data_IF_921027692873
#
_entry.id   IF_921027692873
#
_cell.length_a   1.000
_cell.length_b   1.000
_cell.length_c   1.000
_cell.angle_alpha   90.00
_cell.angle_beta   90.00
_cell.angle_gamma   90.00
#
_symmetry.space_group_name_H-M   'P 1'
#
loop_
_entity.id
_entity.type
_entity.pdbx_description
1 polymer ?
#
# COMPACT_ATOMS: atom_id res chain seq x y z
N UNK A 1 -11.55 44.36 113.17
CA UNK A 1 -11.98 44.21 111.66
C UNK A 1 -11.17 44.66 110.27
N UNK A 2 -10.88 44.28 109.50
CA UNK A 2 -10.64 44.66 108.07
C UNK A 2 -10.22 43.47 107.10
N UNK A 3 -11.58 44.04 106.30
CA UNK A 3 -11.55 43.23 105.08
C UNK A 3 -10.95 42.95 104.09
N UNK A 4 -10.36 42.35 103.50
CA UNK A 4 -9.57 42.00 102.23
C UNK A 4 -9.59 40.49 101.85
N UNK A 5 -10.56 39.96 100.69
CA UNK A 5 -10.96 38.73 100.28
C UNK A 5 -9.52 39.40 99.01
N UNK A 6 -8.66 37.96 99.17
CA UNK A 6 -8.41 37.73 97.53
C UNK A 6 -9.06 37.07 96.67
N UNK A 7 -9.17 37.14 95.69
CA UNK A 7 -10.39 37.06 94.62
C UNK A 7 -9.47 35.82 93.45
N UNK A 8 -8.60 35.27 94.06
CA UNK A 8 -7.41 34.77 92.67
C UNK A 8 -7.62 33.44 92.70
N UNK A 9 -9.23 32.60 92.88
CA UNK A 9 -9.47 31.41 92.49
C UNK A 9 -10.22 31.34 91.77
N UNK A 10 -10.26 32.25 90.40
CA UNK A 10 -11.39 31.89 89.46
C UNK A 10 -10.47 30.79 88.43
N UNK A 11 -10.88 29.61 88.50
CA UNK A 11 -10.41 28.50 87.37
C UNK A 11 -11.39 28.45 86.08
N UNK A 12 -11.34 29.15 85.36
CA UNK A 12 -12.26 28.98 84.23
C UNK A 12 -12.38 30.13 83.37
N UNK A 13 -11.48 30.17 82.11
CA UNK A 13 -11.58 31.28 80.60
C UNK A 13 -13.10 31.67 80.53
N UNK A 14 -13.42 32.55 80.84
CA UNK A 14 -15.04 33.26 80.06
C UNK A 14 -15.09 32.85 78.73
N UNK A 15 -15.64 31.94 78.11
CA UNK A 15 -16.44 32.61 76.87
C UNK A 15 -16.99 33.32 76.58
N UNK A 16 -16.79 34.31 76.13
CA UNK A 16 -17.41 35.91 75.64
C UNK A 16 -18.86 35.52 75.08
N UNK A 17 -19.84 36.49 75.47
CA UNK A 17 -20.98 36.68 75.21
C UNK A 17 -21.38 38.29 74.54
N UNK A 18 -22.45 38.31 74.17
CA UNK A 18 -23.17 39.77 73.98
C UNK A 18 -23.74 41.00 75.04
N UNK A 19 -22.80 40.18 76.45
CA UNK A 19 -23.12 40.97 77.47
C UNK A 19 -21.69 41.25 78.65
N UNK A 20 -21.20 40.24 78.14
CA UNK A 20 -19.11 40.20 78.90
C UNK A 20 -18.57 40.21 77.71
N UNK A 21 -17.59 41.36 77.85
CA UNK A 21 -15.90 41.14 76.98
C UNK A 21 -15.30 39.72 77.63
N UNK A 22 -14.78 38.88 76.72
CA UNK A 22 -13.90 37.98 77.09
C UNK A 22 -12.96 37.58 76.27
N UNK A 23 -11.85 36.86 76.63
CA UNK A 23 -10.74 36.39 75.87
C UNK A 23 -10.86 35.84 74.44
N UNK A 24 -10.73 36.23 73.17
CA UNK A 24 -10.85 34.64 72.02
C UNK A 24 -9.60 34.60 71.88
N UNK A 25 -9.53 33.31 71.77
CA UNK A 25 -7.90 32.62 71.49
C UNK A 25 -8.74 32.18 69.71
N UNK A 26 -7.86 32.79 69.16
CA UNK A 26 -7.85 32.40 67.73
C UNK A 26 -6.47 31.47 67.25
N UNK A 27 -6.11 30.46 66.63
CA UNK A 27 -4.86 29.99 66.20
C UNK A 27 -4.20 30.87 65.37
N UNK A 28 -2.99 31.44 65.60
CA UNK A 28 -2.23 32.34 64.98
C UNK A 28 -1.30 31.85 64.10
N UNK A 29 -1.76 30.52 63.83
CA UNK A 29 -1.47 30.18 61.97
C UNK A 29 -2.76 29.79 60.97
N UNK A 30 -3.66 30.10 61.68
CA UNK A 30 -4.73 30.46 60.77
C UNK A 30 -5.64 32.18 60.38
N UNK A 31 -5.68 32.47 61.49
CA UNK A 31 -6.04 33.67 61.89
C UNK A 31 -4.93 34.89 62.19
N UNK A 32 -4.89 35.96 61.34
CA UNK A 32 -3.73 37.06 62.11
C UNK A 32 -4.79 38.42 62.63
N UNK A 33 -4.59 38.72 63.86
CA UNK A 33 -4.94 40.12 64.15
C UNK A 33 -4.43 41.05 64.19
N UNK A 34 -4.73 42.42 63.61
CA UNK A 34 -4.05 43.40 63.46
C UNK A 34 -4.43 44.27 64.86
N UNK A 35 -3.66 45.31 64.41
CA UNK A 35 -3.58 46.37 65.59
C UNK A 35 -4.80 47.32 66.30
N UNK A 36 -6.02 46.63 65.42
CA UNK A 36 -7.13 47.63 65.74
C UNK A 36 -8.38 45.81 66.20
N UNK A 37 -7.55 44.82 66.28
CA UNK A 37 -8.35 43.98 66.67
C UNK A 37 -9.31 42.86 65.27
N UNK A 38 -8.65 43.28 64.13
CA UNK A 38 -9.52 42.88 63.23
C UNK A 38 -9.07 41.37 62.85
N UNK A 39 -10.10 40.16 62.82
CA UNK A 39 -9.26 39.43 62.47
C UNK A 39 -9.62 38.37 60.87
N UNK A 40 -8.56 38.44 60.45
CA UNK A 40 -8.47 38.02 58.79
C UNK A 40 -7.72 37.04 59.08
N UNK A 41 -7.70 35.97 57.66
CA UNK A 41 -6.66 34.31 57.53
C UNK A 41 -5.47 34.95 57.28
N UNK A 42 -4.46 34.68 58.23
CA UNK A 42 -3.26 34.52 58.46
C UNK A 42 -2.77 34.00 56.82
N UNK A 43 -2.96 34.85 55.94
CA UNK A 43 -2.10 34.56 54.78
C UNK A 43 -2.87 33.24 54.10
N UNK A 44 -3.15 33.77 52.99
CA UNK A 44 -3.21 32.72 51.59
C UNK A 44 -3.34 31.28 51.48
N UNK A 45 -4.03 30.99 52.82
CA UNK A 45 -4.40 29.28 52.61
C UNK A 45 -5.36 28.80 52.25
N UNK A 46 -6.67 29.77 51.39
CA UNK A 46 -7.51 29.55 50.80
C UNK A 46 -7.08 30.59 49.34
N UNK A 47 -6.81 29.74 48.18
CA UNK A 47 -6.79 30.70 46.64
C UNK A 47 -7.41 31.14 47.02
N UNK A 48 -7.36 32.60 46.10
CA UNK A 48 -8.69 33.71 45.76
C UNK A 48 -8.81 33.40 44.01
N UNK A 49 -7.92 33.52 43.12
CA UNK A 49 -7.71 33.34 41.62
C UNK A 49 -6.74 32.35 41.32
N UNK A 50 -7.06 32.32 40.17
CA UNK A 50 -6.14 30.69 39.53
C UNK A 50 -5.99 31.95 37.91
N UNK A 51 -4.68 31.71 37.48
CA UNK A 51 -4.47 32.22 36.20
C UNK A 51 -4.48 30.67 35.11
N UNK A 52 -4.90 31.38 34.26
CA UNK A 52 -4.82 30.03 33.07
C UNK A 52 -4.00 30.79 32.22
N UNK A 53 -4.39 29.55 30.87
CA UNK A 53 -3.54 30.31 29.38
C UNK A 53 -4.67 31.15 29.32
N UNK A 54 -6.05 30.84 29.72
CA UNK A 54 -6.29 32.36 29.08
C UNK A 54 -7.72 32.63 29.89
N UNK A 55 -7.41 33.71 30.53
CA UNK A 55 -8.40 34.36 31.80
C UNK A 55 -7.46 34.07 32.77
N UNK A 56 -8.72 34.47 34.22
CA UNK A 56 -8.84 34.26 35.86
C UNK A 56 -9.55 32.84 36.18
N UNK A 57 -9.78 32.09 37.06
CA UNK A 57 -10.89 31.24 37.72
C UNK A 57 -10.60 32.05 39.10
N UNK A 58 -11.48 32.01 39.73
CA UNK A 58 -12.08 32.82 40.93
C UNK A 58 -12.65 31.34 41.89
N UNK A 59 -12.55 30.91 42.64
CA UNK A 59 -13.19 29.82 43.63
C UNK A 59 -14.89 30.47 43.80
N UNK A 60 -16.06 29.42 43.63
CA UNK A 60 -16.90 29.94 43.83
C UNK A 60 -17.24 28.97 45.51
N UNK A 61 -17.64 29.61 46.46
CA UNK A 61 -18.05 28.31 47.88
C UNK A 61 -17.45 27.80 47.95
N UNK A 62 -15.55 28.00 48.23
CA UNK A 62 -14.39 27.40 48.01
C UNK A 62 -14.02 26.10 47.04
N UNK A 63 -14.66 26.33 46.12
CA UNK A 63 -14.86 25.19 45.22
C UNK A 63 -14.12 25.93 43.72
N UNK A 64 -13.47 24.69 43.08
CA UNK A 64 -13.47 25.22 41.40
C UNK A 64 -13.64 23.64 41.07
N UNK A 65 -14.49 23.88 39.94
CA UNK A 65 -15.40 23.37 38.56
C UNK A 65 -14.23 22.94 37.61
N UNK A 66 -13.50 21.55 37.30
CA UNK A 66 -13.21 21.13 36.33
C UNK A 66 -13.74 20.31 35.43
N UNK A 67 -14.34 20.55 34.59
CA UNK A 67 -15.12 19.96 33.54
C UNK A 67 -14.86 19.06 32.50
N UNK A 68 -15.17 17.93 32.20
CA UNK A 68 -15.03 17.25 30.79
C UNK A 68 -15.50 18.07 30.15
N UNK A 69 -15.21 17.17 28.52
CA UNK A 69 -16.04 18.14 27.70
C UNK A 69 -15.64 17.10 26.33
N UNK A 70 -15.82 17.11 25.16
CA UNK A 70 -15.08 16.49 24.15
C UNK A 70 -13.66 16.53 23.85
N UNK A 71 -12.92 15.27 23.91
CA UNK A 71 -11.54 14.76 24.44
C UNK A 71 -11.53 14.90 25.14
N UNK A 72 -11.57 15.01 26.29
CA UNK A 72 -11.32 14.99 27.76
C UNK A 72 -12.40 14.74 28.80
N UNK A 73 -11.96 13.50 30.10
CA UNK A 73 -12.56 13.08 30.66
C UNK A 73 -12.01 13.81 32.15
N UNK A 74 -12.54 14.14 33.05
CA UNK A 74 -12.08 14.69 34.32
C UNK A 74 -12.58 13.71 35.29
N UNK A 75 -12.01 13.39 36.39
CA UNK A 75 -11.94 12.59 37.37
C UNK A 75 -11.37 13.24 39.16
N UNK A 76 -12.13 13.06 40.13
CA UNK A 76 -11.03 13.32 41.26
C UNK A 76 -11.40 12.16 42.18
N UNK A 77 -10.12 11.51 42.73
CA UNK A 77 -10.33 11.16 44.46
C UNK A 77 -9.15 11.76 45.34
N UNK A 78 -9.82 11.70 46.56
CA UNK A 78 -8.63 11.87 47.58
C UNK A 78 -8.32 13.87 47.13
N UNK A 79 -7.22 13.84 47.05
CA UNK A 79 -6.22 15.25 46.96
C UNK A 79 -5.45 14.99 45.10
N UNK A 80 -6.31 14.22 44.58
CA UNK A 80 -6.01 14.15 43.11
C UNK A 80 -7.07 14.26 42.15
N UNK A 81 -6.43 14.97 40.73
CA UNK A 81 -7.48 15.08 39.62
C UNK A 81 -6.93 14.74 38.55
N UNK A 82 -7.32 13.80 37.97
CA UNK A 82 -6.78 13.35 37.05
C UNK A 82 -8.09 13.67 35.58
N UNK A 83 -7.13 13.94 34.98
CA UNK A 83 -7.61 14.68 33.36
C UNK A 83 -6.72 13.68 32.25
N UNK A 84 -8.12 12.83 31.30
CA UNK A 84 -7.68 12.01 30.66
C UNK A 84 -7.83 12.43 29.32
N UNK A 85 -7.32 12.04 27.97
CA UNK A 85 -7.50 12.21 26.84
C UNK A 85 -9.06 11.04 26.48
N UNK A 86 -9.90 11.11 25.30
CA UNK A 86 -10.71 10.14 25.01
C UNK A 86 -9.98 10.15 23.62
N UNK A 87 -10.56 8.59 23.23
CA UNK A 87 -10.16 8.19 21.76
C UNK A 87 -11.52 9.28 21.20
N UNK A 88 -11.06 9.33 19.64
CA UNK A 88 -11.30 10.24 18.79
C UNK A 88 -12.69 9.12 17.89
N UNK A 89 -13.42 9.64 17.98
CA UNK A 89 -15.22 8.94 17.05
C UNK A 89 -15.76 9.66 15.90
N UNK A 90 -16.46 9.35 15.52
CA UNK A 90 -17.14 10.34 14.47
C UNK A 90 -18.21 11.17 15.74
N UNK A 91 -18.85 10.78 17.02
CA UNK A 91 -19.45 11.91 17.73
C UNK A 91 -18.67 12.78 18.58
N UNK A 92 -17.01 12.87 18.60
CA UNK A 92 -16.44 13.26 19.69
C UNK A 92 -15.05 13.30 18.91
N UNK A 93 -14.24 14.50 19.46
CA UNK A 93 -13.24 14.72 19.27
C UNK A 93 -12.40 13.70 20.41
N UNK A 94 -11.06 13.40 19.32
CA UNK A 94 -10.28 13.16 21.23
C UNK A 94 -8.84 12.94 20.29
N UNK A 95 -7.93 12.03 20.70
CA UNK A 95 -6.79 11.36 20.92
C UNK A 95 -7.19 10.49 19.16
N UNK A 96 -6.30 10.09 18.26
CA UNK A 96 -5.97 9.33 17.53
C UNK A 96 -5.01 9.13 17.01
N UNK A 97 -4.71 8.14 16.59
CA UNK A 97 -3.36 7.62 16.18
C UNK A 97 -3.09 7.04 14.59
N UNK A 98 -2.12 7.91 13.94
CA UNK A 98 -2.23 7.37 12.06
C UNK A 98 -1.02 6.41 11.94
N UNK A 99 -1.14 5.35 11.24
CA UNK A 99 -0.07 4.24 10.78
C UNK A 99 0.94 5.26 10.35
N UNK A 100 1.80 5.23 10.61
CA UNK A 100 3.20 5.18 10.18
C UNK A 100 3.54 4.90 8.37
N UNK A 101 2.59 4.15 7.96
CA UNK A 101 3.09 3.41 6.44
C UNK A 101 2.46 4.34 5.36
N UNK A 102 0.93 5.28 6.17
CA UNK A 102 0.17 5.44 5.06
C UNK A 102 0.37 7.09 5.47
N UNK A 103 0.58 7.42 7.09
CA UNK A 103 0.47 9.17 7.26
C UNK A 103 1.79 9.59 7.55
N UNK A 104 2.72 10.71 7.62
CA UNK A 104 3.60 11.43 7.79
C UNK A 104 3.20 12.28 8.88
N UNK A 105 3.75 12.17 9.96
CA UNK A 105 3.20 13.94 11.25
C UNK A 105 4.20 14.15 10.95
N UNK A 106 4.93 15.51 11.10
CA UNK A 106 5.21 16.37 10.96
C UNK A 106 5.05 17.79 12.20
N UNK A 107 5.79 18.39 13.24
CA UNK A 107 5.16 19.12 13.89
C UNK A 107 3.33 19.33 14.09
N UNK A 108 2.78 18.03 13.68
CA UNK A 108 1.32 17.91 14.52
C UNK A 108 0.18 18.68 12.89
N UNK A 109 1.02 18.47 12.07
CA UNK A 109 0.44 17.95 10.61
C UNK A 109 0.63 16.69 10.13
N UNK A 110 -0.67 16.57 9.60
CA UNK A 110 -0.70 14.83 8.85
C UNK A 110 -0.65 15.19 7.37
N UNK A 111 0.36 14.43 6.67
CA UNK A 111 -0.12 14.12 5.54
C UNK A 111 0.07 12.69 4.98
N UNK A 112 -0.05 12.64 3.81
CA UNK A 112 -0.07 11.27 3.06
C UNK A 112 1.51 10.66 3.37
N UNK A 113 2.07 9.87 3.77
CA UNK A 113 3.23 9.65 3.36
C UNK A 113 3.69 9.61 2.36
N UNK A 114 4.71 9.39 1.33
CA UNK A 114 5.01 8.69 0.47
C UNK A 114 4.85 7.22 -0.10
N UNK A 115 4.28 6.80 -1.02
CA UNK A 115 3.30 5.39 -1.21
C UNK A 115 2.05 5.63 -0.53
N UNK A 116 1.72 6.64 0.41
CA UNK A 116 0.58 6.25 1.27
C UNK A 116 -0.50 5.90 0.40
N UNK A 117 -1.03 6.65 -0.37
CA UNK A 117 -2.09 6.15 -1.83
C UNK A 117 -1.24 4.72 -2.32
N UNK A 118 -2.23 3.32 -2.00
CA UNK A 118 -1.70 2.52 -2.66
C UNK A 118 -1.52 2.39 -4.26
N UNK A 119 -0.01 1.89 -4.69
CA UNK A 119 0.33 2.43 -5.46
C UNK A 119 -0.39 1.80 -6.85
N UNK A 120 -1.39 1.04 -7.03
CA UNK A 120 -2.15 0.37 -7.93
C UNK A 120 -2.75 1.21 -9.39
N UNK A 121 -2.89 2.74 -8.70
CA UNK A 121 -3.44 3.69 -9.61
C UNK A 121 -2.76 4.63 -10.01
N UNK A 122 -1.50 5.41 -9.44
CA UNK A 122 -1.00 6.50 -10.08
C UNK A 122 0.57 6.06 -9.94
N UNK A 123 1.13 5.17 -9.79
CA UNK A 123 2.41 4.73 -10.50
C UNK A 123 2.63 4.73 -11.48
N UNK A 124 3.94 4.74 -12.42
CA UNK A 124 4.40 4.98 -13.59
C UNK A 124 4.52 3.08 -13.61
N UNK A 125 5.24 3.11 -12.55
CA UNK A 125 6.43 1.75 -12.80
C UNK A 125 5.23 0.72 -12.43
N UNK A 126 3.85 0.59 -11.77
CA UNK A 126 2.60 -0.27 -11.72
C UNK A 126 1.65 -0.15 -12.86
N UNK A 127 1.59 -1.52 -13.13
CA UNK A 127 0.31 -1.57 -14.04
C UNK A 127 -0.34 -2.57 -13.86
N UNK A 128 -1.97 -2.66 -13.77
CA UNK A 128 -3.03 -3.89 -13.43
C UNK A 128 -4.26 -3.78 -14.37
N UNK A 129 -3.48 -4.32 -15.69
CA UNK A 129 -4.59 -4.35 -17.00
C UNK A 129 -5.78 -5.36 -16.44
N UNK A 130 -7.02 -5.14 -16.26
CA UNK A 130 -8.14 -6.08 -16.20
C UNK A 130 -9.12 -6.45 -17.31
N UNK A 131 -8.54 -5.74 -18.13
CA UNK A 131 -9.48 -5.97 -19.71
C UNK A 131 -10.82 -5.92 -19.76
N UNK A 132 -11.33 -5.13 -19.48
CA UNK A 132 -13.09 -4.90 -19.09
C UNK A 132 -13.14 -3.97 -19.87
N UNK A 133 -12.71 -2.74 -21.04
CA UNK A 133 -12.58 -1.71 -21.46
C UNK A 133 -13.02 -2.46 -23.32
N UNK A 134 -13.67 -1.83 -24.14
CA UNK A 134 -13.50 -2.21 -25.51
C UNK A 134 -12.12 -2.11 -25.61
N UNK A 135 -11.37 -3.00 -26.74
CA UNK A 135 -9.84 -2.28 -27.27
C UNK A 135 -10.25 -1.57 -28.54
N UNK A 136 -9.16 -0.46 -28.57
CA UNK A 136 -9.03 0.23 -29.23
C UNK A 136 -7.26 0.45 -30.01
N UNK A 137 -7.42 -0.22 -30.92
CA UNK A 137 -5.93 -0.40 -31.73
C UNK A 137 -5.45 0.24 -32.95
N UNK A 138 -4.38 1.07 -33.49
CA UNK A 138 -4.10 2.00 -34.46
C UNK A 138 -2.47 1.26 -34.41
N UNK A 139 -1.66 0.98 -35.51
CA UNK A 139 -0.02 1.60 -35.66
C UNK A 139 0.44 2.34 -34.71
N UNK A 140 1.53 1.96 -34.05
CA UNK A 140 2.64 2.53 -33.45
C UNK A 140 2.97 4.28 -34.70
N UNK A 141 2.98 4.12 -36.15
CA UNK A 141 3.10 4.97 -36.59
C UNK A 141 1.82 5.97 -37.14
N UNK A 142 1.15 6.06 -36.20
CA UNK A 142 -0.66 6.37 -36.34
C UNK A 142 -1.45 6.24 -36.91
N UNK A 143 -0.76 4.83 -38.12
CA UNK A 143 -1.85 4.44 -39.06
C UNK A 143 -2.92 3.50 -38.87
N UNK A 144 -3.82 3.00 -39.48
CA UNK A 144 -4.95 1.84 -39.12
C UNK A 144 -4.05 1.12 -38.81
N UNK A 145 -4.67 0.07 -37.29
CA UNK A 145 -4.19 -0.99 -37.60
C UNK A 145 -3.94 -2.17 -38.30
N UNK A 146 -2.26 -2.88 -38.26
CA UNK A 146 -2.22 -3.99 -39.30
C UNK A 146 -1.87 -5.49 -38.85
N UNK A 147 -2.00 -6.05 -40.14
CA UNK A 147 -1.53 -7.56 -39.79
C UNK A 147 -0.61 -7.83 -40.43
N UNK A 148 0.42 -6.96 -40.92
CA UNK A 148 1.82 -7.58 -41.57
C UNK A 148 2.79 -7.68 -40.49
N UNK A 149 3.38 -9.03 -40.95
CA UNK A 149 4.29 -9.56 -39.85
C UNK A 149 5.60 -8.63 -39.42
N UNK A 150 5.89 -8.44 -37.99
CA UNK A 150 6.86 -7.27 -38.25
C UNK A 150 6.54 -6.02 -37.63
N UNK A 151 5.68 -5.63 -38.02
CA UNK A 151 4.52 -4.34 -37.44
C UNK A 151 3.76 -4.39 -36.11
N UNK A 152 4.21 -2.61 -35.58
CA UNK A 152 3.95 -3.21 -33.90
C UNK A 152 2.27 -2.43 -34.13
N UNK A 153 1.68 -2.98 -33.32
CA UNK A 153 -0.11 -2.20 -33.11
C UNK A 153 0.02 -1.85 -31.34
N UNK A 154 -0.40 -0.61 -31.22
CA UNK A 154 -0.73 0.07 -30.11
C UNK A 154 -1.87 -0.13 -29.61
N UNK A 155 -2.67 -1.07 -28.62
CA UNK A 155 -3.94 -0.89 -27.88
C UNK A 155 -4.54 -0.44 -26.51
N UNK A 156 -5.06 0.12 -26.86
CA UNK A 156 -6.04 1.06 -25.57
C UNK A 156 -6.61 -0.28 -24.87
N UNK A 157 -6.54 -0.90 -23.76
CA UNK A 157 -7.16 -1.88 -23.08
C UNK A 157 -7.82 -1.69 -21.47
N UNK A 158 -8.27 -0.42 -21.79
CA UNK A 158 -8.92 0.10 -20.42
C UNK A 158 -8.02 0.69 -18.80
N UNK A 159 -8.35 1.02 -18.63
CA UNK A 159 -7.95 1.93 -17.17
C UNK A 159 -6.69 2.80 -17.47
N UNK A 160 -6.67 3.72 -18.75
CA UNK A 160 -5.48 4.31 -19.29
C UNK A 160 -4.47 3.08 -19.74
N UNK A 161 -4.64 2.36 -19.27
CA UNK A 161 -3.24 1.36 -19.83
C UNK A 161 -3.16 1.14 -21.53
N UNK A 162 -1.90 1.14 -22.09
CA UNK A 162 -1.88 0.89 -23.53
C UNK A 162 -0.63 -0.18 -23.36
N UNK A 163 -0.90 -1.25 -24.28
CA UNK A 163 0.27 -1.70 -24.38
C UNK A 163 0.39 -2.05 -25.93
N UNK A 164 1.51 -2.63 -26.24
CA UNK A 164 2.10 -3.09 -27.86
C UNK A 164 1.84 -4.29 -28.35
N UNK A 165 1.36 -4.70 -29.36
CA UNK A 165 1.17 -6.10 -29.74
C UNK A 165 2.10 -5.96 -30.93
N UNK A 166 3.71 -6.45 -30.98
CA UNK A 166 4.15 -6.58 -32.10
C UNK A 166 3.55 -8.19 -32.80
N UNK A 167 3.39 -8.02 -34.26
CA UNK A 167 2.90 -9.07 -35.09
C UNK A 167 4.06 -9.91 -35.29
N UNK A 168 3.96 -10.97 -35.19
CA UNK A 168 4.66 -12.47 -35.67
C UNK A 168 3.83 -12.94 -36.74
N UNK A 169 4.12 -12.93 -37.88
CA UNK A 169 4.00 -13.62 -38.78
C UNK A 169 2.35 -12.17 -39.90
N UNK A 170 2.34 -12.90 -40.55
CA UNK A 170 0.96 -11.83 -41.28
C UNK A 170 -0.51 -12.36 -40.53
N UNK A 171 -1.18 -11.65 -40.04
CA UNK A 171 -2.37 -11.92 -39.79
C UNK A 171 -3.82 -11.41 -40.82
N UNK A 172 -4.49 -11.75 -40.41
CA UNK A 172 -6.02 -11.11 -40.80
C UNK A 172 -6.87 -10.78 -39.68
N UNK A 173 -6.63 -11.66 -38.15
CA UNK A 173 -7.20 -10.86 -37.02
C UNK A 173 -6.28 -10.64 -36.69
N UNK A 174 -6.41 -9.07 -36.89
CA UNK A 174 -5.30 -8.12 -36.44
C UNK A 174 -5.72 -7.36 -34.58
N UNK A 175 -6.55 -7.34 -34.62
CA UNK A 175 -7.00 -6.60 -32.91
C UNK A 175 -7.47 -7.50 -32.04
N UNK A 176 -6.58 -8.09 -30.57
CA UNK A 176 -7.74 -9.02 -29.69
C UNK A 176 -9.08 -7.85 -29.52
N UNK A 177 -10.14 -8.40 -28.75
CA UNK A 177 -11.40 -8.45 -28.94
C UNK A 177 -11.47 -8.54 -27.10
N UNK A 178 -12.45 -7.72 -25.99
CA UNK A 178 -13.42 -8.32 -25.15
C UNK A 178 -13.82 -9.07 -25.14
N UNK A 179 -13.61 -10.41 -24.49
CA UNK A 179 -14.98 -11.08 -24.56
C UNK A 179 -15.49 -11.68 -22.67
N UNK A 180 -16.28 -12.36 -22.63
CA UNK A 180 -16.88 -12.75 -21.38
C UNK A 180 -15.85 -13.14 -20.42
N UNK A 181 -15.03 -13.42 -21.30
CA UNK A 181 -13.78 -14.73 -20.47
C UNK A 181 -12.13 -13.77 -20.11
N UNK A 182 -12.67 -12.33 -20.51
CA UNK A 182 -11.26 -11.45 -20.78
C UNK A 182 -10.60 -11.26 -22.27
N UNK A 183 -9.89 -10.58 -22.32
CA UNK A 183 -9.00 -9.97 -23.24
C UNK A 183 -8.83 -11.43 -24.02
N UNK A 184 -9.49 -11.67 -25.45
CA UNK A 184 -9.20 -12.56 -26.52
C UNK A 184 -7.92 -12.12 -27.37
N UNK A 185 -7.15 -12.87 -26.92
CA UNK A 185 -5.74 -13.05 -28.09
C UNK A 185 -5.20 -14.14 -28.96
N UNK A 186 -6.27 -14.64 -29.35
CA UNK A 186 -6.15 -16.44 -30.56
C UNK A 186 -5.54 -15.17 -31.66
N UNK A 187 -6.21 -14.25 -31.94
CA UNK A 187 -6.00 -13.49 -33.42
C UNK A 187 -6.22 -14.58 -34.62
N UNK A 188 -5.64 -14.76 -35.53
CA UNK A 188 -6.14 -15.72 -36.33
C UNK A 188 -5.60 -17.26 -36.59
N UNK A 189 -4.66 -17.62 -35.59
CA UNK A 189 -4.52 -19.31 -35.26
C UNK A 189 -3.82 -20.10 -36.09
N UNK A 190 -2.64 -19.14 -37.29
CA UNK A 190 -2.07 -19.92 -38.08
C UNK A 190 -0.62 -19.93 -37.25
N UNK A 191 -0.45 -21.91 -37.58
CA UNK A 191 1.25 -22.23 -37.20
C UNK A 191 2.15 -21.28 -37.35
N UNK A 192 3.03 -21.08 -36.26
CA UNK A 192 4.05 -20.24 -36.67
C UNK A 192 4.01 -19.37 -36.30
N UNK A 193 2.80 -18.15 -35.96
CA UNK A 193 2.55 -17.12 -36.10
C UNK A 193 1.43 -16.67 -34.87
N UNK A 194 2.29 -15.65 -34.07
CA UNK A 194 1.32 -15.29 -33.01
C UNK A 194 1.57 -13.86 -33.08
N UNK A 195 1.80 -12.94 -31.50
CA UNK A 195 2.53 -12.04 -31.34
C UNK A 195 3.29 -11.58 -30.08
N UNK A 196 3.87 -10.86 -29.74
CA UNK A 196 4.51 -10.25 -28.25
C UNK A 196 3.37 -9.28 -28.08
N UNK A 197 3.22 -8.67 -26.73
CA UNK A 197 2.66 -8.10 -26.26
C UNK A 197 3.41 -7.57 -24.83
N UNK A 198 3.57 -6.14 -24.79
CA UNK A 198 4.49 -5.16 -24.09
C UNK A 198 3.77 -4.52 -23.48
N UNK A 199 4.45 -3.34 -23.05
CA UNK A 199 4.32 -1.75 -22.58
C UNK A 199 5.72 -1.05 -23.17
N UNK A 200 6.16 -1.70 -24.55
CA UNK A 200 6.61 -0.30 -24.97
C UNK A 200 8.26 -1.06 -25.35
N UNK A 201 9.46 -0.77 -25.74
CA UNK A 201 10.55 -0.84 -26.18
C UNK A 201 11.74 0.05 -25.90
N UNK A 202 10.88 1.48 -24.81
CA UNK A 202 12.26 2.38 -24.38
C UNK A 202 12.39 2.34 -23.72
N UNK A 203 13.38 2.92 -22.73
CA UNK A 203 13.70 2.96 -21.43
C UNK A 203 12.49 4.30 -20.41
N UNK A 204 11.94 4.72 -21.80
CA UNK A 204 10.47 5.99 -20.71
C UNK A 204 9.43 4.62 -20.83
N UNK A 205 9.58 3.59 -21.11
CA UNK A 205 7.91 2.81 -21.54
C UNK A 205 7.78 2.41 -19.93
N UNK A 206 6.49 1.88 -19.58
CA UNK A 206 6.36 1.88 -18.66
C UNK A 206 6.57 0.68 -17.78
N UNK A 207 7.00 0.47 -16.91
CA UNK A 207 7.27 -1.00 -15.95
C UNK A 207 8.86 -0.61 -16.74
N UNK A 208 9.68 -0.36 -17.35
CA UNK A 208 11.34 -0.34 -17.93
C UNK A 208 12.36 -0.52 -16.41
N UNK A 209 12.61 -1.58 -16.24
CA UNK A 209 12.96 -1.78 -14.79
C UNK A 209 14.83 -1.97 -15.19
N UNK A 210 15.49 -1.57 -14.18
CA UNK A 210 16.71 -1.83 -14.28
C UNK A 210 17.49 -3.03 -13.07
N UNK A 211 17.58 -3.88 -13.75
CA UNK A 211 18.21 -5.17 -13.11
C UNK A 211 19.55 -5.06 -12.13
N UNK A 212 19.42 -5.61 -10.92
CA UNK A 212 20.34 -5.67 -10.14
C UNK A 212 20.41 -4.00 -9.42
N UNK A 213 19.22 -3.52 -9.35
CA UNK A 213 18.71 -2.18 -9.07
C UNK A 213 17.29 -2.44 -8.35
N UNK A 214 16.22 -2.77 -9.59
CA UNK A 214 14.62 -3.05 -8.96
C UNK A 214 14.79 -4.18 -8.59
N UNK A 215 13.55 -4.30 -7.45
CA UNK A 215 12.91 -5.63 -7.34
C UNK A 215 11.82 -5.60 -7.90
N UNK A 216 11.45 -6.40 -9.46
CA UNK A 216 10.43 -5.82 -9.93
C UNK A 216 9.40 -7.35 -10.07
N UNK A 217 8.05 -7.50 -10.67
CA UNK A 217 7.76 -8.90 -11.17
C UNK A 217 6.72 -8.48 -12.78
N UNK A 218 6.18 -9.14 -13.09
CA UNK A 218 5.85 -9.40 -14.05
C UNK A 218 4.30 -10.85 -14.03
N UNK A 219 2.90 -10.25 -13.85
CA UNK A 219 1.82 -11.46 -13.60
C UNK A 219 0.65 -11.61 -14.49
N UNK A 220 0.44 -12.69 -14.95
CA UNK A 220 -0.16 -12.89 -16.54
C UNK A 220 -1.27 -14.22 -16.06
N UNK A 221 -2.42 -13.72 -15.78
CA UNK A 221 -3.55 -14.86 -15.89
C UNK A 221 -4.26 -15.33 -17.21
N UNK A 222 -3.96 -16.63 -17.68
CA UNK A 222 -4.68 -17.28 -19.13
C UNK A 222 -5.33 -18.18 -18.74
N UNK A 223 -6.28 -18.06 -19.90
CA UNK A 223 -6.83 -19.84 -19.98
C UNK A 223 -6.51 -19.68 -21.67
N UNK A 224 -6.14 -21.26 -22.05
CA UNK A 224 -6.41 -21.94 -23.31
C UNK A 224 -7.64 -22.71 -23.52
N UNK A 225 -8.46 -22.81 -24.63
CA UNK A 225 -9.44 -23.54 -25.17
C UNK A 225 -8.33 -24.97 -25.54
N UNK A 226 -7.65 -24.80 -25.72
CA UNK A 226 -6.53 -26.21 -26.17
C UNK A 226 -5.45 -25.97 -25.98
N UNK A 227 -5.07 -26.14 -24.92
CA UNK A 227 -3.67 -26.00 -24.37
C UNK A 227 -2.62 -26.62 -25.41
N UNK A 228 -2.59 -27.68 -25.80
CA UNK A 228 -1.92 -28.09 -26.72
C UNK A 228 -1.66 -28.01 -27.82
N UNK A 229 -2.27 -27.16 -28.78
CA UNK A 229 -2.10 -25.95 -30.12
C UNK A 229 -1.39 -24.80 -29.45
N UNK A 230 -0.69 -24.34 -28.54
CA UNK A 230 0.43 -23.20 -27.95
C UNK A 230 1.76 -23.85 -28.49
N UNK A 231 2.58 -23.27 -29.08
CA UNK A 231 3.82 -23.24 -29.31
C UNK A 231 5.10 -22.53 -29.66
N UNK A 232 5.42 -21.35 -28.59
CA UNK A 232 4.82 -21.47 -26.85
C UNK A 232 3.90 -20.25 -26.57
N UNK A 233 3.54 -20.46 -25.37
CA UNK A 233 2.68 -19.08 -25.01
C UNK A 233 3.99 -18.78 -22.98
N UNK A 234 4.44 -17.61 -23.02
CA UNK A 234 5.30 -17.13 -22.41
C UNK A 234 4.80 -16.13 -21.60
N UNK A 235 5.44 -16.08 -20.27
CA UNK A 235 5.24 -14.54 -20.13
C UNK A 235 6.74 -14.26 -19.29
N UNK A 236 7.21 -13.71 -18.90
CA UNK A 236 8.26 -13.16 -17.94
C UNK A 236 9.20 -11.70 -18.46
N UNK A 237 10.41 -11.46 -18.30
CA UNK A 237 10.72 -10.29 -18.60
C UNK A 237 12.35 -10.65 -19.95
N UNK A 238 12.49 -9.66 -20.49
CA UNK A 238 13.53 -9.57 -21.92
C UNK A 238 14.30 -8.23 -21.52
N UNK A 239 15.65 -8.31 -21.95
CA UNK A 239 16.28 -6.79 -21.66
C UNK A 239 15.44 -6.15 -23.00
N UNK A 240 15.50 -4.50 -22.98
CA UNK A 240 15.19 -3.69 -23.71
C UNK A 240 16.33 -3.75 -25.09
N UNK A 241 15.42 -4.55 -25.96
CA UNK A 241 15.98 -4.01 -27.40
C UNK A 241 14.87 -4.15 -28.28
N UNK A 242 15.13 -3.55 -29.51
CA UNK A 242 13.90 -4.19 -30.45
C UNK A 242 13.47 -5.17 -30.97
N UNK A 243 12.21 -5.49 -30.93
CA UNK A 243 11.36 -6.28 -31.29
C UNK A 243 12.37 -7.70 -32.03
N UNK A 244 11.79 -8.82 -32.05
CA UNK A 244 12.34 -9.79 -33.17
C UNK A 244 11.23 -10.66 -33.14
N UNK A 245 11.32 -11.38 -34.23
CA UNK A 245 10.10 -12.49 -34.89
C UNK A 245 10.37 -14.02 -34.43
N UNK A 246 11.54 -14.08 -33.63
CA UNK A 246 12.02 -15.21 -32.82
C UNK A 246 13.11 -14.72 -31.72
N UNK A 247 11.89 -15.54 -30.39
CA UNK A 247 12.53 -14.81 -28.82
C UNK A 247 14.15 -15.22 -29.08
N UNK A 248 14.39 -16.90 -29.58
CA UNK A 248 16.01 -16.95 -29.34
C UNK A 248 16.75 -16.00 -29.21
N UNK A 249 16.72 -14.92 -30.51
CA UNK A 249 16.79 -14.07 -31.19
C UNK A 249 16.95 -12.77 -29.82
N UNK A 250 16.62 -12.53 -28.91
CA UNK A 250 16.69 -11.53 -27.66
C UNK A 250 18.25 -12.36 -27.32
N UNK A 251 18.78 -11.19 -26.84
CA UNK A 251 20.09 -11.43 -25.93
C UNK A 251 19.71 -12.03 -24.77
N UNK A 252 19.08 -11.60 -23.95
CA UNK A 252 18.40 -11.96 -22.57
C UNK A 252 16.99 -11.71 -21.75
N UNK A 253 16.75 -13.11 -21.70
CA UNK A 253 15.37 -12.99 -21.28
C UNK A 253 15.17 -14.32 -20.27
N UNK A 254 14.23 -14.39 -19.58
CA UNK A 254 13.54 -15.64 -18.96
C UNK A 254 12.31 -15.51 -18.72
N UNK A 255 11.36 -16.45 -19.22
CA UNK A 255 10.04 -16.44 -18.91
C UNK A 255 9.83 -18.13 -18.65
N UNK A 256 8.87 -17.96 -18.11
CA UNK A 256 7.85 -19.36 -17.82
C UNK A 256 6.49 -19.34 -18.37
N UNK A 257 5.68 -20.15 -18.69
CA UNK A 257 4.92 -20.71 -19.65
C UNK A 257 4.33 -22.07 -20.38
N UNK A 258 3.89 -22.09 -21.35
CA UNK A 258 3.59 -23.31 -22.06
C UNK A 258 4.02 -23.09 -23.17
N UNK A 259 4.81 -24.93 -23.46
CA UNK A 259 5.63 -25.02 -24.48
C UNK A 259 5.09 -27.16 -24.56
N UNK A 260 5.06 -27.27 -26.07
CA UNK A 260 4.80 -28.54 -26.08
C UNK A 260 3.53 -29.45 -27.14
N UNK A 261 3.41 -30.59 -27.35
CA UNK A 261 2.07 -30.40 -28.21
C UNK A 261 1.21 -31.62 -27.22
N UNK A 262 1.01 -31.57 -25.80
CA UNK A 262 0.46 -32.74 -24.97
C UNK A 262 -0.64 -31.75 -24.43
N UNK A 263 -1.49 -32.54 -23.74
CA UNK A 263 -2.41 -31.98 -22.54
C UNK A 263 -2.92 -33.00 -21.67
N UNK A 264 -2.33 -32.88 -20.15
CA UNK A 264 -2.00 -31.65 -19.73
C UNK A 264 -0.93 -30.72 -20.56
N UNK A 265 -0.78 -29.79 -21.04
CA UNK A 265 0.60 -29.42 -21.87
C UNK A 265 1.44 -29.15 -20.43
N UNK A 266 3.08 -29.21 -20.95
CA UNK A 266 4.00 -28.72 -19.62
C UNK A 266 3.82 -27.49 -19.50
N UNK A 267 4.57 -26.56 -18.07
CA UNK A 267 5.14 -25.53 -18.33
C UNK A 267 6.44 -25.84 -18.11
N UNK A 268 6.81 -24.86 -19.00
CA UNK A 268 8.26 -25.11 -19.02
C UNK A 268 9.33 -23.28 -18.79
N UNK A 269 10.28 -23.24 -18.56
CA UNK A 269 10.85 -21.93 -18.17
C UNK A 269 11.69 -22.10 -19.63
N UNK A 270 12.06 -21.06 -20.58
CA UNK A 270 13.13 -20.77 -20.79
C UNK A 270 13.96 -19.55 -21.01
N UNK A 271 14.96 -19.38 -20.86
CA UNK A 271 16.46 -18.97 -20.49
C UNK A 271 17.30 -18.36 -21.37
N UNK A 272 17.87 -17.15 -21.88
CA UNK A 272 19.23 -16.69 -22.50
C UNK A 272 19.79 -15.61 -21.69
N UNK A 273 21.02 -15.18 -21.56
CA UNK A 273 22.11 -14.50 -21.37
C UNK A 273 22.93 -14.05 -21.82
N UNK A 274 23.25 -13.23 -22.31
CA UNK A 274 24.55 -12.35 -23.37
C UNK A 274 24.22 -13.07 -24.50
N UNK A 275 22.82 -12.94 -25.41
CA UNK A 275 23.24 -13.91 -26.67
C UNK A 275 23.46 -15.32 -26.75
N UNK A 276 23.65 -16.18 -25.62
CA UNK A 276 24.38 -17.28 -25.30
C UNK A 276 23.06 -18.68 -26.06
N UNK A 277 23.29 -19.58 -25.56
CA UNK A 277 22.84 -20.86 -26.04
C UNK A 277 21.26 -20.48 -25.32
N UNK A 278 19.97 -20.37 -25.86
CA UNK A 278 18.86 -20.60 -25.53
C UNK A 278 18.48 -22.01 -24.20
N UNK A 279 18.22 -21.80 -22.57
CA UNK A 279 18.25 -23.03 -22.06
C UNK A 279 16.90 -22.99 -21.84
N UNK A 280 16.56 -24.44 -21.71
CA UNK A 280 14.92 -24.88 -21.44
C UNK A 280 15.06 -25.78 -20.09
N UNK A 281 14.28 -25.10 -19.02
CA UNK A 281 14.22 -26.30 -17.95
C UNK A 281 12.72 -26.81 -17.95
N UNK A 282 12.05 -28.10 -18.01
CA UNK A 282 10.76 -28.38 -17.56
C UNK A 282 10.83 -28.24 -16.59
N UNK A 283 9.55 -27.37 -15.57
CA UNK A 283 9.07 -27.81 -14.47
C UNK A 283 8.08 -28.44 -13.82
N UNK A 284 8.07 -29.39 -14.66
CA UNK A 284 7.52 -30.85 -14.26
C UNK A 284 6.05 -30.22 -14.06
N UNK A 285 5.34 -29.37 -13.49
CA UNK A 285 4.49 -28.78 -13.86
C UNK A 285 3.12 -28.89 -15.01
N UNK A 286 2.35 -29.00 -15.02
CA UNK A 286 1.28 -29.04 -16.13
C UNK A 286 0.52 -27.64 -16.45
N UNK A 287 -0.18 -27.80 -17.21
CA UNK A 287 -1.71 -27.04 -17.78
C UNK A 287 -2.32 -27.62 -18.81
N UNK A 288 -3.52 -27.87 -18.17
CA UNK A 288 -4.56 -28.49 -18.87
C UNK A 288 -5.81 -27.66 -20.12
N UNK A 289 -6.25 -28.07 -20.85
CA UNK A 289 -7.16 -27.70 -21.96
C UNK A 289 -8.15 -26.92 -20.82
N UNK A 290 -8.44 -25.62 -20.90
CA UNK A 290 -9.95 -24.49 -19.75
C UNK A 290 -9.31 -24.54 -18.42
N UNK A 291 -8.22 -25.02 -17.99
CA UNK A 291 -7.72 -24.09 -16.75
C UNK A 291 -7.24 -23.11 -17.13
N UNK A 292 -7.66 -22.50 -16.32
CA UNK A 292 -7.04 -20.88 -15.82
C UNK A 292 -5.98 -21.15 -15.05
N UNK A 293 -4.57 -20.38 -15.52
CA UNK A 293 -3.53 -20.38 -14.54
C UNK A 293 -2.89 -18.33 -14.73
N UNK A 294 -2.14 -18.42 -13.11
CA UNK A 294 -1.56 -17.63 -13.47
C UNK A 294 0.10 -17.81 -13.28
N UNK A 295 0.93 -17.46 -14.47
CA UNK A 295 1.96 -17.15 -14.30
C UNK A 295 2.66 -16.10 -13.75
N UNK A 296 3.60 -16.08 -12.40
CA UNK A 296 4.24 -14.86 -12.01
C UNK A 296 5.68 -14.92 -12.85
N UNK A 297 6.60 -13.78 -12.98
CA UNK A 297 7.90 -13.93 -13.01
C UNK A 297 8.55 -13.04 -11.99
N UNK A 298 9.67 -13.11 -11.17
CA UNK A 298 9.79 -12.28 -10.37
C UNK A 298 11.16 -12.13 -10.54
N UNK A 299 11.67 -10.59 -10.57
CA UNK A 299 13.23 -10.56 -10.30
C UNK A 299 13.81 -9.63 -9.24
N UNK A 300 14.64 -10.27 -8.41
CA UNK A 300 14.87 -9.61 -7.41
C UNK A 300 16.13 -8.50 -7.18
N UNK A 301 16.09 -7.33 -6.78
CA UNK A 301 17.19 -6.40 -7.01
C UNK A 301 18.53 -6.60 -6.77
N UNK A 302 18.96 -8.11 -6.80
CA UNK A 302 20.53 -8.62 -7.44
C UNK A 302 20.15 -9.08 -8.79
N UNK A 303 19.26 -8.51 -9.46
CA UNK A 303 18.85 -9.55 -10.90
C UNK A 303 18.45 -11.06 -10.96
N UNK A 304 18.82 -11.43 -9.85
CA UNK A 304 17.98 -12.76 -9.75
C UNK A 304 16.37 -13.27 -9.89
N UNK A 305 16.85 -14.09 -10.67
CA UNK A 305 14.95 -14.54 -11.83
C UNK A 305 14.73 -15.48 -11.28
N UNK A 306 13.12 -15.69 -10.94
CA UNK A 306 12.45 -16.68 -10.18
C UNK A 306 11.14 -16.54 -11.14
N UNK A 307 10.19 -18.02 -11.04
CA UNK A 307 9.30 -18.32 -11.37
C UNK A 307 8.22 -18.66 -10.00
N UNK A 308 6.66 -18.16 -10.46
CA UNK A 308 5.72 -18.51 -9.84
C UNK A 308 4.47 -19.49 -10.56
N UNK A 309 4.08 -20.36 -9.88
CA UNK A 309 2.87 -20.80 -11.15
C UNK A 309 1.24 -20.99 -9.67
N UNK A 310 0.35 -19.98 -9.81
CA UNK A 310 -0.59 -20.22 -9.25
C UNK A 310 -0.07 -19.59 -7.85
N UNK A 311 0.93 -18.72 -7.40
CA UNK A 311 1.30 -17.90 -6.77
C UNK A 311 2.48 -19.07 -6.00
N UNK A 312 2.80 -20.37 -6.31
CA UNK A 312 3.53 -21.06 -5.81
C UNK A 312 5.07 -21.62 -6.62
N UNK A 313 6.22 -21.65 -5.94
CA UNK A 313 6.87 -22.14 -6.81
C UNK A 313 6.83 -23.47 -7.45
N UNK A 314 7.20 -23.27 -8.93
CA UNK A 314 7.50 -24.60 -9.43
C UNK A 314 8.03 -25.58 -9.21
N UNK A 315 7.70 -26.68 -9.51
CA UNK A 315 8.11 -27.96 -9.31
C UNK A 315 9.60 -28.29 -8.64
N UNK A 316 10.14 -27.63 -10.40
CA UNK A 316 11.53 -27.39 -10.97
C UNK A 316 11.76 -26.41 -11.41
N UNK A 317 13.05 -25.42 -10.81
CA UNK A 317 13.70 -24.29 -11.92
C UNK A 317 14.37 -24.11 -12.39
N UNK A 318 15.05 -23.51 -13.07
CA UNK A 318 16.18 -23.61 -13.66
C UNK A 318 17.38 -23.31 -12.53
N UNK A 319 18.72 -23.76 -12.91
CA UNK A 319 19.88 -23.13 -12.26
C UNK A 319 20.10 -21.77 -12.29
N UNK A 320 20.05 -21.26 -10.75
CA UNK A 320 20.16 -19.55 -10.87
C UNK A 320 20.22 -18.68 -11.80
N UNK A 321 19.64 -18.16 -12.59
CA UNK A 321 19.31 -17.60 -13.89
C UNK A 321 19.85 -16.14 -13.10
N UNK A 322 19.89 -15.03 -13.44
CA UNK A 322 20.67 -13.21 -13.20
C UNK A 322 20.74 -12.91 -14.57
N UNK A 323 20.07 -11.71 -14.43
CA UNK A 323 19.72 -10.50 -15.58
C UNK A 323 21.45 -9.98 -15.07
N UNK A 324 22.24 -9.42 -15.95
CA UNK A 324 23.26 -8.87 -15.71
C UNK A 324 22.31 -6.98 -15.55
N UNK A 325 23.13 -6.19 -15.22
CA UNK A 325 22.89 -4.63 -15.08
C UNK A 325 22.32 -3.97 -16.24
N UNK A 326 21.54 -4.32 -17.09
CA UNK A 326 20.51 -4.23 -18.28
C UNK A 326 19.24 -3.61 -17.72
N UNK A 327 18.49 -2.74 -18.67
CA UNK A 327 17.18 -2.71 -19.06
C UNK A 327 16.51 -3.67 -19.28
N UNK A 328 15.38 -4.46 -18.23
CA UNK A 328 14.42 -5.44 -18.74
C UNK A 328 12.91 -4.75 -18.92
N UNK A 329 11.58 -5.22 -19.88
CA UNK A 329 10.99 -4.86 -19.69
C UNK A 329 9.73 -6.24 -19.61
N UNK A 330 8.74 -6.37 -19.12
CA UNK A 330 7.97 -7.52 -18.95
C UNK A 330 7.01 -7.46 -20.29
N UNK A 331 7.09 -8.40 -20.83
CA UNK A 331 6.11 -9.33 -22.14
C UNK A 331 5.07 -10.76 -21.85
N UNK A 332 4.64 -11.03 -22.54
CA UNK A 332 3.53 -11.73 -23.11
C UNK A 332 4.81 -12.17 -24.61
N UNK A 333 4.97 -13.61 -24.67
CA UNK A 333 5.25 -13.92 -25.80
C UNK A 333 3.99 -15.68 -26.24
N UNK A 334 3.57 -15.33 -27.47
CA UNK A 334 2.86 -16.35 -28.00
C UNK A 334 3.04 -16.72 -29.57
N UNK A 335 2.97 -18.17 -29.78
CA UNK A 335 3.01 -18.18 -31.05
C UNK A 335 1.70 -19.71 -31.29
N UNK A 336 1.02 -20.19 -32.46
CA UNK A 336 0.34 -20.73 -32.22
C UNK A 336 0.84 -22.29 -32.95
N UNK A 337 0.79 -23.69 -32.97
CA UNK A 337 1.14 -24.54 -33.29
C UNK A 337 0.06 -25.28 -34.29
N UNK A 338 1.11 -25.99 -34.93
CA UNK A 338 -0.02 -26.97 -35.89
C UNK A 338 -1.55 -27.46 -35.48
N UNK A 339 -1.87 -27.37 -34.46
CA UNK A 339 -3.16 -27.79 -33.61
C UNK A 339 -3.49 -26.44 -33.12
N UNK A 340 -4.63 -25.66 -33.80
CA UNK A 340 -5.56 -24.92 -33.25
C UNK A 340 -5.56 -24.78 -31.69
N UNK A 341 -4.70 -23.42 -31.08
CA UNK A 341 -5.15 -23.70 -29.56
C UNK A 341 -6.70 -23.31 -29.00
N UNK A 342 -8.00 -22.82 -30.63
CA UNK A 342 -8.69 -21.89 -30.11
C UNK A 342 -8.33 -20.78 -29.55
N UNK A 343 -9.84 -20.36 -28.72
CA UNK A 343 -9.61 -19.18 -28.07
C UNK A 343 -8.18 -19.23 -26.40
N UNK A 344 -7.88 -18.05 -26.93
CA UNK A 344 -6.42 -17.68 -26.17
C UNK A 344 -7.00 -16.50 -25.23
N UNK A 345 -7.64 -16.55 -23.41
CA UNK A 345 -8.02 -15.30 -22.91
C UNK A 345 -6.83 -14.93 -22.07
N UNK A 346 -6.68 -13.78 -21.86
CA UNK A 346 -6.10 -12.71 -20.94
C UNK A 346 -6.93 -12.17 -19.85
N UNK A 347 -6.74 -12.61 -18.62
CA UNK A 347 -7.85 -11.63 -17.55
C UNK A 347 -7.26 -11.07 -16.92
N UNK A 348 -5.84 -10.96 -16.56
CA UNK A 348 -5.00 -9.93 -16.24
C UNK A 348 -3.55 -10.07 -16.43
N UNK A 349 -3.06 -8.87 -16.44
CA UNK A 349 -1.53 -8.62 -16.66
C UNK A 349 -1.17 -7.48 -16.16
N UNK A 350 -0.54 -8.19 -14.89
CA UNK A 350 0.10 -7.16 -13.98
C UNK A 350 1.34 -7.22 -13.91
N UNK A 351 2.37 -6.24 -13.41
CA UNK A 351 3.71 -5.26 -13.53
C UNK A 351 4.01 -4.24 -12.52
N UNK A 352 5.13 -4.41 -11.98
CA UNK A 352 4.92 -3.10 -10.72
C UNK A 352 6.75 -3.55 -10.48
N UNK A 353 7.02 -2.76 -9.13
CA UNK A 353 8.18 -3.20 -8.43
C UNK A 353 7.40 -4.24 -7.24
N UNK A 354 8.62 -4.80 -6.38
CA UNK A 354 8.15 -5.81 -5.70
C UNK A 354 7.96 -4.98 -3.67
#
# INVERSE_FOLDING_TARGET
MANNRNPLSYTGRVKADTARLGDAQFDSGDFSVDDNGKVSLAAASVAETFSTDSGTVTPASSAITVSGGEGIDTSGSGSTLTISGEDASTSNKGVASFAAAEFDVSSGAVSLADEGIRQDFWDYDYVNAKFHDPVISVQADGTVASGVDTEVNVMHVGDGIMMEQYNIGTKTIIVPTISASGLLVSLDQTDDEGAEFGLGITTRSRCAFTAQTDACFVEVTATFADASGVDPFYVGFRKLEGYNSTLGSYTDYFVLGVEGTANPNKIQFQTNLNGGVAATTDSTDTWADAATKTIRVNVSAGGVATGLIDGASPTTEPSTFTFDADTIIPFIWFLHGTTSPGDIHITSFKCGLQ
#
